data_IF_559778719351
#
_entry.id   IF_559778719351
#
_cell.length_a   1.000
_cell.length_b   1.000
_cell.length_c   1.000
_cell.angle_alpha   90.00
_cell.angle_beta   90.00
_cell.angle_gamma   90.00
#
_symmetry.space_group_name_H-M   'P 1'
#
loop_
_entity.id
_entity.type
_entity.pdbx_description
1 polymer ?
#
# COMPACT_ATOMS: atom_id res chain seq x y z
N UNK A 1 14.76 -13.29 22.01
CA UNK A 1 14.16 -12.78 20.94
C UNK A 1 14.18 -14.25 19.47
N UNK A 2 13.06 -14.41 18.66
CA UNK A 2 13.25 -14.80 17.79
C UNK A 2 13.44 -14.28 16.81
N UNK A 3 14.07 -14.99 15.72
CA UNK A 3 14.36 -14.56 14.31
C UNK A 3 13.34 -13.66 13.70
N UNK A 4 11.98 -14.16 13.86
CA UNK A 4 11.05 -13.61 13.38
C UNK A 4 10.17 -11.99 13.71
N UNK A 5 10.82 -12.28 15.19
CA UNK A 5 10.29 -11.28 16.07
C UNK A 5 11.63 -9.97 15.92
N UNK A 6 12.93 -10.44 15.45
CA UNK A 6 13.40 -9.49 15.49
C UNK A 6 13.57 -8.96 13.45
N UNK A 7 13.24 -9.74 12.65
CA UNK A 7 12.90 -9.44 11.37
C UNK A 7 11.60 -8.29 11.28
N UNK A 8 10.89 -8.74 12.28
CA UNK A 8 9.43 -7.48 12.34
C UNK A 8 10.26 -5.96 12.75
N UNK A 9 11.00 -6.24 13.87
CA UNK A 9 11.66 -5.09 14.76
C UNK A 9 12.11 -4.34 13.49
N UNK A 10 12.86 -4.97 12.95
CA UNK A 10 13.89 -4.07 11.52
C UNK A 10 13.53 -3.61 10.84
N UNK A 11 12.32 -4.09 10.56
CA UNK A 11 11.28 -3.76 8.80
C UNK A 11 10.78 -2.42 9.47
N UNK A 12 10.15 -2.38 10.78
CA UNK A 12 9.29 -1.36 11.86
C UNK A 12 10.11 0.07 11.91
N UNK A 13 11.06 -0.34 12.22
CA UNK A 13 11.88 0.85 12.08
C UNK A 13 12.30 1.25 11.09
N UNK A 14 13.29 0.53 10.23
CA UNK A 14 13.40 0.90 8.58
C UNK A 14 11.85 1.63 8.16
N UNK A 15 10.39 1.32 8.49
CA UNK A 15 9.75 2.12 7.94
C UNK A 15 9.60 3.41 9.08
N UNK A 16 9.93 3.53 9.78
CA UNK A 16 9.66 4.63 10.81
C UNK A 16 11.20 5.91 9.95
N UNK A 17 12.01 5.08 9.87
CA UNK A 17 13.39 6.18 9.68
C UNK A 17 13.39 6.96 8.00
N UNK A 18 12.17 5.69 6.94
CA UNK A 18 12.52 6.21 5.98
C UNK A 18 10.77 6.52 5.32
N UNK A 19 9.64 6.30 6.32
CA UNK A 19 8.42 6.83 6.17
C UNK A 19 8.37 6.94 4.66
N UNK A 20 8.09 5.46 4.64
CA UNK A 20 7.46 5.40 3.06
C UNK A 20 6.51 5.57 2.57
N UNK A 21 5.67 6.21 1.58
CA UNK A 21 4.26 6.36 0.91
C UNK A 21 4.02 4.76 0.63
N UNK A 22 2.80 4.70 1.21
CA UNK A 22 1.92 3.57 0.97
C UNK A 22 0.74 3.91 0.48
N UNK A 23 0.40 3.37 -1.19
CA UNK A 23 -0.82 3.65 -1.75
C UNK A 23 -1.75 2.25 -0.99
N UNK A 24 -2.83 2.66 -0.54
CA UNK A 24 -3.52 1.78 0.10
C UNK A 24 -4.96 1.59 -0.88
N UNK A 25 -5.03 0.67 -1.24
CA UNK A 25 -6.55 0.74 -1.87
C UNK A 25 -7.03 -0.65 -0.81
N UNK A 26 -8.19 -0.31 -0.41
CA UNK A 26 -9.16 -1.16 0.41
C UNK A 26 -10.92 -0.78 0.46
N UNK A 27 -11.57 -1.12 1.04
CA UNK A 27 -13.61 -1.16 1.46
C UNK A 27 -13.02 -0.01 2.43
N UNK A 28 -14.21 0.51 2.39
CA UNK A 28 -14.87 1.86 2.77
C UNK A 28 -15.21 1.38 4.83
N UNK A 29 -15.23 0.44 4.78
CA UNK A 29 -15.40 -0.16 6.21
C UNK A 29 -13.88 -0.14 6.94
N UNK A 30 -12.90 -0.56 6.33
CA UNK A 30 -11.49 -0.62 7.26
C UNK A 30 -10.15 0.55 6.44
N UNK A 31 -10.85 1.72 5.48
CA UNK A 31 -10.58 2.87 4.86
C UNK A 31 -9.22 3.59 6.02
N UNK A 32 -10.20 3.94 6.83
CA UNK A 32 -9.80 4.58 8.33
C UNK A 32 -8.89 4.10 9.32
N UNK A 33 -9.04 2.59 9.19
CA UNK A 33 -8.61 1.92 10.12
C UNK A 33 -7.29 1.26 10.00
N UNK A 34 -7.19 1.37 8.25
CA UNK A 34 -5.92 0.68 7.62
C UNK A 34 -5.08 2.16 7.45
N UNK A 35 -5.39 3.70 6.67
CA UNK A 35 -4.69 4.61 7.32
C UNK A 35 -4.08 4.99 8.29
N UNK A 36 -4.64 4.43 9.50
CA UNK A 36 -4.17 4.73 10.95
C UNK A 36 -3.29 4.07 11.56
N UNK A 37 -3.25 2.82 11.05
CA UNK A 37 -2.50 2.00 11.49
C UNK A 37 -1.19 2.33 10.72
N UNK A 38 -1.18 2.32 9.53
CA UNK A 38 -0.47 2.73 8.31
C UNK A 38 0.86 4.47 8.96
N UNK A 39 0.03 5.18 9.46
CA UNK A 39 0.45 5.94 9.98
C UNK A 39 1.08 5.68 11.36
N UNK A 40 0.29 5.36 12.06
CA UNK A 40 1.07 4.43 13.50
C UNK A 40 2.42 4.02 13.30
N UNK A 41 2.62 3.27 12.12
CA UNK A 41 3.70 2.61 12.16
C UNK A 41 4.91 3.27 11.53
N UNK A 42 4.39 4.37 11.25
CA UNK A 42 5.84 5.05 10.45
C UNK A 42 5.35 5.81 9.01
N UNK A 43 4.62 5.20 8.03
CA UNK A 43 4.38 5.74 7.01
C UNK A 43 3.42 6.21 6.91
N UNK A 44 3.37 6.75 5.46
CA UNK A 44 2.34 7.83 4.79
C UNK A 44 1.82 7.26 3.87
N UNK A 45 0.50 7.09 4.51
CA UNK A 45 -0.37 6.69 3.61
C UNK A 45 -1.64 7.73 2.72
N UNK A 46 -1.59 6.95 1.72
CA UNK A 46 -2.61 7.50 0.55
C UNK A 46 -3.32 6.65 -0.06
N UNK A 47 -4.97 6.95 -0.05
CA UNK A 47 -5.81 5.98 -0.48
C UNK A 47 -6.44 6.77 -1.48
N UNK A 48 -6.00 6.61 -2.59
CA UNK A 48 -6.14 6.44 -4.24
C UNK A 48 -6.80 5.63 -5.02
N UNK A 49 -8.12 5.40 -5.01
CA UNK A 49 -9.22 4.73 -5.18
C UNK A 49 -9.95 5.33 -6.28
N UNK A 50 -9.69 6.08 -7.13
CA UNK A 50 -10.25 6.25 -8.37
C UNK A 50 -9.29 6.17 -9.65
N UNK A 51 -9.46 5.54 -10.84
CA UNK A 51 -9.44 4.68 -11.94
C UNK A 51 -8.47 5.68 -12.30
N UNK A 52 -8.27 6.91 -12.80
CA UNK A 52 -7.63 8.17 -13.82
C UNK A 52 -6.35 8.11 -12.38
N UNK A 53 -6.59 7.80 -11.37
CA UNK A 53 -5.45 8.54 -10.63
C UNK A 53 -4.14 7.01 -9.95
N UNK A 54 -5.34 6.05 -10.02
CA UNK A 54 -4.98 4.54 -9.20
C UNK A 54 -3.14 4.26 -10.22
N UNK A 55 -3.40 4.04 -11.12
CA UNK A 55 -2.13 3.73 -11.56
C UNK A 55 -0.97 4.65 -11.76
N UNK A 56 -1.30 5.96 -12.28
CA UNK A 56 -0.03 6.63 -11.49
C UNK A 56 0.44 6.77 -10.20
N UNK A 57 -0.42 6.80 -9.40
CA UNK A 57 0.12 6.88 -7.85
C UNK A 57 0.61 5.40 -7.17
N UNK A 58 0.28 3.82 -8.03
CA UNK A 58 0.69 3.07 -7.50
C UNK A 58 2.12 3.28 -8.22
N UNK A 59 2.67 3.69 -9.63
CA UNK A 59 3.94 3.76 -10.07
C UNK A 59 5.02 4.80 -9.03
N UNK A 60 4.63 5.86 -8.06
CA UNK A 60 5.12 6.44 -7.43
C UNK A 60 5.41 6.35 -6.33
N UNK A 61 4.38 5.12 -6.05
CA UNK A 61 4.17 4.77 -3.97
C UNK A 61 5.64 4.15 -4.24
N UNK A 62 6.29 3.94 -2.89
CA UNK A 62 7.31 3.25 -2.06
C UNK A 62 6.44 1.63 -2.01
N UNK A 63 5.58 1.53 -1.93
CA UNK A 63 4.38 0.15 -1.47
C UNK A 63 3.29 0.58 -1.72
N UNK A 64 2.24 -0.60 -2.37
CA UNK A 64 1.12 -1.04 -2.53
C UNK A 64 0.90 -1.86 -1.66
N UNK A 65 -0.76 -1.62 -1.31
CA UNK A 65 -1.11 -2.49 -0.26
C UNK A 65 -2.79 -2.49 -1.04
N UNK A 66 -3.02 -4.02 -1.49
CA UNK A 66 -4.43 -3.64 -1.96
C UNK A 66 -5.37 -5.17 -1.17
N UNK A 67 -6.13 -4.29 -0.66
CA UNK A 67 -7.13 -5.48 0.61
C UNK A 67 -8.32 -5.59 -0.02
N UNK A 68 -8.40 -7.19 -0.56
CA UNK A 68 -9.53 -7.46 -1.30
C UNK A 68 -10.87 -8.57 -0.33
N UNK A 69 -10.40 -7.89 1.03
CA UNK A 69 -11.13 -8.50 2.26
C UNK A 69 -12.95 -7.79 1.93
N UNK A 70 -14.02 -8.30 1.63
CA UNK A 70 -15.07 -7.50 1.36
C UNK A 70 -15.36 -6.68 -0.01
N UNK A 71 -14.51 -7.17 -0.98
CA UNK A 71 -14.13 -6.76 -2.19
C UNK A 71 -15.47 -5.61 -2.97
N UNK A 72 -15.33 -4.83 -3.46
CA UNK A 72 -16.31 -3.68 -3.87
C UNK A 72 -16.35 -3.60 -5.55
N UNK A 73 -17.43 -4.40 -6.23
CA UNK A 73 -17.39 -4.35 -7.44
C UNK A 73 -17.23 -3.01 -8.18
N UNK A 74 -17.52 -1.78 -7.85
CA UNK A 74 -17.12 -0.69 -8.64
C UNK A 74 -15.67 -0.56 -8.39
N UNK A 75 -15.19 -0.86 -7.71
CA UNK A 75 -13.48 -0.80 -7.77
C UNK A 75 -12.75 -1.76 -8.18
N UNK A 76 -12.92 -2.30 -8.69
CA UNK A 76 -12.46 -3.99 -9.90
C UNK A 76 -11.32 -2.97 -10.94
N UNK A 77 -11.91 -2.12 -11.55
CA UNK A 77 -10.69 -1.61 -12.77
C UNK A 77 -9.35 -0.95 -11.48
N UNK A 78 -10.13 -0.24 -10.51
CA UNK A 78 -9.14 0.02 -9.66
C UNK A 78 -7.92 -0.69 -8.96
N UNK A 79 -8.61 -1.73 -8.56
CA UNK A 79 -7.45 -3.02 -8.45
C UNK A 79 -7.00 -3.52 -9.40
N UNK A 80 -7.54 -3.42 -10.71
CA UNK A 80 -6.70 -4.19 -11.32
C UNK A 80 -5.31 -3.12 -12.20
N UNK A 81 -6.08 -1.79 -12.27
CA UNK A 81 -4.77 -0.78 -13.06
C UNK A 81 -3.89 -0.58 -11.51
N UNK A 82 -4.19 -0.54 -10.23
CA UNK A 82 -3.48 -0.69 -8.97
C UNK A 82 -2.20 -1.56 -9.61
N UNK A 83 -2.34 -2.55 -8.96
CA UNK A 83 -1.44 -3.91 -9.32
C UNK A 83 -1.08 -3.86 -10.59
N UNK A 84 -0.98 -3.83 -11.41
CA UNK A 84 -0.26 -3.79 -12.88
C UNK A 84 0.80 -2.46 -13.32
N UNK A 85 0.30 -1.35 -12.44
CA UNK A 85 1.31 -0.13 -12.20
C UNK A 85 2.33 -0.57 -11.07
N UNK A 86 1.48 -1.05 -10.00
CA UNK A 86 2.58 -1.29 -8.86
C UNK A 86 3.75 -2.81 -9.44
N UNK A 87 3.27 -3.55 -10.12
CA UNK A 87 4.07 -4.65 -10.76
C UNK A 87 4.97 -4.07 -11.54
N UNK A 88 4.54 -3.53 -13.07
CA UNK A 88 5.47 -2.62 -13.28
C UNK A 88 6.36 -1.66 -12.80
N UNK A 89 6.27 -1.08 -11.80
CA UNK A 89 7.46 -0.14 -11.08
C UNK A 89 7.97 -1.13 -10.52
N UNK A 90 7.79 -2.27 -10.34
CA UNK A 90 8.40 -3.01 -9.39
C UNK A 90 9.68 -3.82 -9.87
N UNK A 91 9.02 -3.80 -11.50
CA UNK A 91 10.21 -4.61 -12.26
C UNK A 91 11.64 -4.14 -12.49
N UNK A 92 12.41 -5.05 -12.31
CA UNK A 92 13.99 -3.93 -12.73
C UNK A 92 13.98 -3.72 -13.94
N UNK A 93 14.81 -2.65 -14.08
CA UNK A 93 15.52 -2.02 -15.33
C UNK A 93 15.83 -3.04 -16.70
N UNK A 94 15.78 -3.42 -17.47
CA UNK A 94 16.57 -4.28 -18.61
C UNK A 94 18.06 -3.42 -18.99
#
# INVERSE_FOLDING_TARGET
>A
MTDSARLVADALRSMRDRAPLVHAVTNYVTAGFTANVLLAAGASAAMVDNEDEAALFAGVADAVLINLGTPQPQLREVYLATASAASAAASPPE
#
